data_IF_175624536198
#
_entry.id   IF_175624536198
#
_cell.length_a   1.000
_cell.length_b   1.000
_cell.length_c   1.000
_cell.angle_alpha   90.00
_cell.angle_beta   90.00
_cell.angle_gamma   90.00
#
_symmetry.space_group_name_H-M   'P 1'
#
loop_
_entity.id
_entity.type
_entity.pdbx_description
1 polymer ?
#
# COMPACT_ATOMS: atom_id res chain seq x y z
N UNK A 1 6.80 27.00 59.62
CA UNK A 1 7.55 27.32 58.01
C UNK A 1 7.42 26.37 57.19
N UNK A 2 6.53 26.78 56.18
CA UNK A 2 6.23 25.80 55.20
C UNK A 2 6.80 26.63 54.13
N UNK A 3 7.40 26.11 53.00
CA UNK A 3 8.38 26.57 52.08
C UNK A 3 6.91 25.85 51.05
N UNK A 4 6.74 26.89 50.10
CA UNK A 4 5.94 26.85 48.55
C UNK A 4 7.18 26.30 48.04
N UNK A 5 6.79 25.31 47.02
CA UNK A 5 7.38 24.95 45.12
C UNK A 5 7.31 26.42 44.63
N UNK A 6 8.56 26.32 43.36
CA UNK A 6 8.73 27.22 42.19
C UNK A 6 7.51 27.01 41.44
N UNK A 7 7.65 28.59 41.12
CA UNK A 7 6.30 27.91 39.90
C UNK A 7 6.69 27.85 38.22
N UNK A 8 6.16 26.69 37.49
CA UNK A 8 6.36 26.12 36.79
C UNK A 8 6.08 26.95 35.40
N UNK A 9 7.72 26.74 34.58
CA UNK A 9 7.30 27.88 33.25
C UNK A 9 6.93 26.81 32.08
N UNK A 10 6.83 27.16 31.10
CA UNK A 10 6.33 26.42 30.17
C UNK A 10 7.32 26.09 29.13
N UNK A 11 7.73 25.32 28.25
CA UNK A 11 8.11 25.42 27.15
C UNK A 11 8.27 25.88 25.85
N UNK A 12 9.04 27.10 25.58
CA UNK A 12 8.50 27.83 24.56
C UNK A 12 9.03 26.78 23.07
N UNK A 13 8.11 26.59 22.45
CA UNK A 13 8.35 26.02 21.14
C UNK A 13 8.81 26.46 20.24
N UNK A 14 10.12 26.35 20.08
CA UNK A 14 10.82 26.93 18.74
C UNK A 14 10.63 26.69 17.38
N UNK A 15 9.94 27.48 16.31
CA UNK A 15 9.71 27.09 15.49
C UNK A 15 11.20 26.72 14.50
N UNK A 16 11.15 26.12 13.71
CA UNK A 16 12.44 25.62 12.94
C UNK A 16 12.03 25.72 11.90
N UNK A 17 12.09 26.94 11.59
CA UNK A 17 12.32 27.32 9.80
C UNK A 17 13.92 26.20 9.33
N UNK A 18 13.34 25.42 8.17
CA UNK A 18 14.57 25.18 7.67
C UNK A 18 14.60 25.56 6.22
N UNK A 19 15.13 26.68 5.59
CA UNK A 19 15.65 27.09 4.51
C UNK A 19 16.22 26.57 3.27
N UNK A 20 16.34 27.05 2.24
CA UNK A 20 16.71 26.32 0.63
C UNK A 20 17.94 26.54 1.16
N UNK A 21 19.08 25.61 0.44
CA UNK A 21 20.25 25.72 0.50
C UNK A 21 20.68 25.15 -1.50
N UNK A 22 20.85 26.24 -2.44
CA UNK A 22 20.71 25.53 -3.83
C UNK A 22 22.34 25.42 -4.40
N UNK A 23 22.74 25.30 -5.72
CA UNK A 23 24.05 25.33 -5.61
C UNK A 23 24.08 26.49 -6.71
N UNK A 24 25.35 26.83 -6.46
CA UNK A 24 25.87 27.99 -7.03
C UNK A 24 26.71 28.05 -8.33
N UNK A 25 26.51 28.87 -9.31
CA UNK A 25 27.04 28.61 -10.86
C UNK A 25 28.47 29.43 -10.66
N UNK A 26 29.21 28.58 -11.21
CA UNK A 26 30.83 29.27 -10.90
C UNK A 26 30.68 29.62 -12.14
N UNK A 27 31.79 31.12 -12.52
CA UNK A 27 31.86 31.65 -13.34
C UNK A 27 34.01 31.33 -14.03
N UNK A 28 33.93 31.29 -15.29
CA UNK A 28 34.97 31.17 -15.68
C UNK A 28 36.06 32.01 -16.04
N UNK A 29 37.22 31.36 -15.21
CA UNK A 29 38.42 32.25 -15.50
C UNK A 29 39.86 31.40 -15.51
N UNK A 30 40.09 31.63 -16.35
CA UNK A 30 41.47 30.98 -17.74
C UNK A 30 43.26 31.08 -16.28
N UNK A 31 43.31 30.36 -16.52
CA UNK A 31 45.16 30.04 -16.24
C UNK A 31 45.56 28.83 -16.40
N UNK A 32 47.24 28.79 -17.08
CA UNK A 32 47.69 27.31 -17.28
C UNK A 32 48.45 26.93 -16.77
N UNK A 33 48.62 25.87 -16.94
CA UNK A 33 49.60 24.97 -16.29
C UNK A 33 49.62 24.16 -15.43
N UNK A 34 49.83 22.62 -15.89
CA UNK A 34 49.81 21.58 -15.02
C UNK A 34 49.21 19.90 -15.30
N UNK A 35 50.22 19.28 -15.40
CA UNK A 35 49.49 17.58 -16.21
C UNK A 35 49.60 16.92 -15.23
N UNK A 36 47.91 16.17 -14.85
CA UNK A 36 47.35 15.64 -14.29
C UNK A 36 46.60 14.03 -14.71
N UNK A 37 47.35 13.32 -15.10
CA UNK A 37 46.77 11.76 -15.33
C UNK A 37 45.59 11.08 -14.23
N UNK A 38 44.51 11.64 -15.08
CA UNK A 38 43.47 11.02 -14.06
C UNK A 38 42.80 9.58 -14.83
N UNK A 39 42.33 8.63 -14.93
CA UNK A 39 41.30 7.56 -15.19
C UNK A 39 40.06 7.95 -15.96
N UNK A 40 39.61 7.90 -17.42
CA UNK A 40 39.24 8.35 -17.93
C UNK A 40 37.94 7.67 -17.37
N UNK A 41 36.62 8.41 -17.78
CA UNK A 41 35.08 7.74 -16.81
C UNK A 41 34.65 6.86 -17.43
N UNK A 42 34.39 5.55 -16.58
CA UNK A 42 34.12 4.32 -16.44
C UNK A 42 32.95 4.68 -16.75
N UNK A 43 32.10 4.13 -18.20
CA UNK A 43 30.52 4.54 -18.38
C UNK A 43 29.78 3.77 -17.74
N UNK A 44 29.19 3.88 -16.76
CA UNK A 44 27.94 3.54 -16.16
C UNK A 44 26.84 3.32 -17.15
N UNK A 45 26.72 2.75 -17.87
CA UNK A 45 25.63 1.97 -18.30
C UNK A 45 24.54 1.93 -17.69
N UNK A 46 23.82 2.39 -17.19
CA UNK A 46 22.76 2.23 -15.95
C UNK A 46 21.72 1.76 -17.01
N UNK A 47 21.94 0.77 -17.90
CA UNK A 47 20.50 0.37 -18.64
C UNK A 47 20.14 -1.00 -17.71
N UNK A 48 19.10 -0.73 -16.38
CA UNK A 48 19.09 -1.52 -16.01
C UNK A 48 17.88 -0.75 -14.83
N UNK A 49 17.15 0.10 -15.15
CA UNK A 49 15.84 0.15 -14.76
C UNK A 49 15.82 -1.58 -14.64
N UNK A 50 15.92 -2.48 -13.58
CA UNK A 50 14.45 -3.63 -13.19
C UNK A 50 13.74 -2.52 -13.28
N UNK A 51 12.51 -3.33 -14.32
CA UNK A 51 11.51 -2.22 -14.13
C UNK A 51 10.94 -3.18 -13.06
N UNK A 52 10.58 -2.36 -12.08
CA UNK A 52 9.74 -2.98 -11.08
C UNK A 52 8.69 -3.58 -11.54
N UNK A 53 7.94 -5.09 -12.00
CA UNK A 53 7.14 -5.20 -12.46
C UNK A 53 5.82 -4.55 -12.14
N UNK A 54 4.94 -3.54 -12.57
CA UNK A 54 3.94 -3.21 -11.99
C UNK A 54 3.33 -4.08 -10.91
N UNK A 55 2.67 -3.67 -10.40
CA UNK A 55 1.60 -4.54 -9.24
C UNK A 55 0.58 -5.18 -9.93
N UNK A 56 0.34 -5.14 -11.11
CA UNK A 56 -0.61 -5.49 -11.75
C UNK A 56 0.26 -6.81 -12.59
N UNK A 57 1.65 -6.53 -12.99
CA UNK A 57 2.18 -7.74 -13.72
C UNK A 57 2.47 -8.53 -12.99
N UNK A 58 2.61 -8.60 -11.02
CA UNK A 58 2.37 -9.32 -10.52
C UNK A 58 1.16 -10.30 -10.02
N UNK A 59 0.38 -9.95 -10.09
CA UNK A 59 -1.49 -9.93 -10.00
C UNK A 59 -1.53 -11.41 -11.18
N UNK A 60 -1.12 -10.79 -12.20
CA UNK A 60 -1.50 -11.59 -13.07
C UNK A 60 -0.10 -13.56 -13.79
N UNK A 61 0.56 -12.51 -12.68
CA UNK A 61 2.23 -13.70 -12.59
C UNK A 61 1.32 -14.94 -11.98
N UNK A 62 0.87 -16.07 -13.09
CA UNK A 62 0.47 -17.64 -12.29
C UNK A 62 1.90 -18.05 -11.74
N UNK A 63 3.16 -17.95 -11.82
CA UNK A 63 4.12 -18.25 -11.44
C UNK A 63 4.09 -18.13 -9.92
N UNK A 64 3.64 -18.80 -8.47
CA UNK A 64 2.91 -18.82 -7.57
C UNK A 64 4.64 -19.35 -6.57
N UNK A 65 5.85 -18.83 -7.07
CA UNK A 65 6.72 -18.53 -6.38
C UNK A 65 7.35 -17.19 -5.58
N UNK A 66 6.59 -16.25 -4.84
CA UNK A 66 6.96 -15.46 -3.98
C UNK A 66 5.59 -14.96 -3.75
N UNK A 67 5.29 -15.19 -2.17
CA UNK A 67 4.43 -15.18 -1.29
C UNK A 67 4.14 -13.33 -1.17
N UNK A 68 3.27 -13.00 -2.03
CA UNK A 68 2.46 -12.01 -1.95
C UNK A 68 1.64 -11.97 -1.45
N UNK A 69 0.74 -12.99 -1.02
CA UNK A 69 -0.75 -12.67 -0.30
C UNK A 69 -1.02 -12.15 0.36
N UNK A 70 -0.16 -11.37 1.36
CA UNK A 70 -1.21 -10.43 2.16
C UNK A 70 -1.66 -8.91 1.52
N UNK A 71 -0.91 -8.98 0.33
CA UNK A 71 -0.92 -8.08 -0.86
C UNK A 71 -2.07 -8.22 -2.06
N UNK A 72 -2.62 -9.44 -1.85
CA UNK A 72 -3.65 -9.76 -2.91
C UNK A 72 -5.11 -9.60 -2.32
N UNK A 73 -4.37 -9.82 -0.98
CA UNK A 73 -6.08 -10.10 -0.02
C UNK A 73 -6.83 -8.92 -0.13
N UNK A 74 -6.40 -7.43 0.03
CA UNK A 74 -6.62 -6.66 -0.10
C UNK A 74 -7.79 -6.12 -1.67
N UNK A 75 -6.73 -6.48 -2.79
CA UNK A 75 -7.74 -6.51 -4.04
C UNK A 75 -9.03 -7.48 -4.11
N UNK A 76 -8.53 -8.70 -3.90
CA UNK A 76 -9.75 -9.61 -3.51
C UNK A 76 -10.91 -8.75 -2.75
N UNK A 77 -10.67 -8.37 -1.94
CA UNK A 77 -11.78 -7.92 -1.23
C UNK A 77 -12.28 -6.30 -1.81
N UNK A 78 -11.62 -5.16 -2.66
CA UNK A 78 -12.10 -4.70 -3.30
C UNK A 78 -12.75 -5.16 -4.38
N UNK A 79 -12.01 -5.98 -5.23
CA UNK A 79 -12.95 -6.89 -6.20
C UNK A 79 -14.48 -7.82 -5.62
N UNK A 80 -14.29 -8.34 -4.86
CA UNK A 80 -15.73 -8.66 -4.45
C UNK A 80 -16.63 -8.17 -4.22
N UNK A 81 -16.49 -6.61 -3.55
CA UNK A 81 -17.01 -5.59 -2.86
C UNK A 81 -18.33 -5.42 -4.37
N UNK A 82 -17.14 -5.05 -5.72
CA UNK A 82 -17.52 -4.47 -6.61
C UNK A 82 -18.50 -5.60 -7.65
N UNK A 83 -17.99 -7.08 -7.66
CA UNK A 83 -18.38 -7.97 -8.04
C UNK A 83 -20.08 -8.10 -6.79
N UNK A 84 -20.18 -8.24 -5.82
CA UNK A 84 -21.49 -8.19 -5.19
C UNK A 84 -22.10 -6.92 -5.28
N UNK A 85 -21.52 -5.68 -5.46
CA UNK A 85 -22.56 -4.44 -5.46
C UNK A 85 -23.35 -4.44 -7.36
N UNK A 86 -22.13 -4.93 -8.41
CA UNK A 86 -22.92 -4.84 -10.00
C UNK A 86 -23.73 -6.21 -9.73
N UNK A 87 -23.55 -7.36 -9.01
CA UNK A 87 -24.64 -8.50 -8.69
C UNK A 87 -25.99 -8.16 -7.82
N UNK A 88 -25.86 -7.09 -7.02
CA UNK A 88 -27.40 -6.35 -6.44
C UNK A 88 -27.92 -6.13 -7.30
N UNK A 89 -27.05 -4.83 -8.30
CA UNK A 89 -27.55 -3.82 -8.97
C UNK A 89 -28.50 -4.52 -10.37
N UNK A 90 -27.55 -6.04 -10.72
CA UNK A 90 -28.20 -7.05 -11.84
C UNK A 90 -29.56 -7.81 -10.95
N UNK A 91 -28.96 -8.06 -10.31
CA UNK A 91 -30.95 -8.53 -9.95
C UNK A 91 -31.62 -7.60 -9.35
N UNK A 92 -31.21 -6.69 -8.92
CA UNK A 92 -32.96 -5.84 -8.81
C UNK A 92 -33.32 -5.01 -10.21
N UNK A 93 -32.94 -5.32 -11.55
CA UNK A 93 -32.85 -4.62 -12.72
C UNK A 93 -34.08 -6.12 -12.93
N UNK A 94 -33.04 -7.48 -13.12
CA UNK A 94 -33.78 -8.49 -13.37
C UNK A 94 -35.08 -8.95 -12.78
N UNK A 95 -35.00 -8.65 -11.55
CA UNK A 95 -36.36 -8.73 -10.62
C UNK A 95 -37.37 -7.79 -11.28
N UNK A 96 -37.27 -6.45 -11.53
CA UNK A 96 -38.04 -5.51 -11.79
C UNK A 96 -38.79 -6.15 -13.00
N UNK A 97 -37.36 -6.28 -14.28
CA UNK A 97 -38.27 -7.04 -15.47
C UNK A 97 -39.32 -8.54 -15.39
N UNK A 98 -39.07 -8.72 -14.35
CA UNK A 98 -39.72 -10.39 -14.14
C UNK A 98 -41.42 -9.92 -13.41
N UNK A 99 -41.32 -9.01 -12.38
CA UNK A 99 -42.25 -8.46 -12.25
C UNK A 99 -42.46 -7.56 -10.54
N UNK A 100 -43.21 -6.71 -10.38
CA UNK A 100 -42.78 -5.52 -9.27
C UNK A 100 -42.72 -6.56 -7.75
N UNK A 101 -43.44 -7.23 -7.65
CA UNK A 101 -43.42 -8.19 -6.60
C UNK A 101 -41.42 -8.56 -6.51
N UNK A 102 -41.31 -9.76 -7.75
CA UNK A 102 -40.28 -9.98 -8.00
C UNK A 102 -38.88 -8.26 -7.30
N UNK A 103 -39.38 -7.61 -7.94
CA UNK A 103 -38.02 -6.28 -7.97
C UNK A 103 -37.96 -5.59 -6.56
N UNK A 104 -39.39 -6.17 -5.66
CA UNK A 104 -38.74 -5.70 -4.60
C UNK A 104 -38.27 -6.30 -3.59
N UNK A 105 -38.64 -7.77 -3.84
CA UNK A 105 -37.91 -8.77 -3.34
C UNK A 105 -35.84 -8.67 -3.50
N UNK A 106 -35.77 -8.27 -4.61
CA UNK A 106 -34.46 -8.65 -4.83
C UNK A 106 -34.05 -7.05 -4.60
N UNK A 107 -34.63 -6.13 -4.74
CA UNK A 107 -34.53 -4.47 -3.84
C UNK A 107 -34.27 -4.46 -2.36
N UNK A 108 -34.91 -5.29 -1.58
CA UNK A 108 -34.65 -5.45 -0.02
C UNK A 108 -33.86 -6.45 0.39
N UNK A 109 -34.12 -7.64 -0.41
CA UNK A 109 -33.15 -9.01 -0.08
C UNK A 109 -31.67 -8.73 -1.03
N UNK A 110 -31.78 -8.04 -2.01
CA UNK A 110 -30.36 -7.80 -2.06
C UNK A 110 -29.67 -6.42 -1.77
N UNK A 111 -30.42 -5.98 -0.84
CA UNK A 111 -29.69 -5.09 -0.41
C UNK A 111 -29.28 -5.91 1.21
N UNK A 112 -29.65 -6.62 1.69
CA UNK A 112 -29.34 -7.00 3.47
C UNK A 112 -28.25 -8.21 2.93
N UNK A 113 -29.31 -8.67 1.58
CA UNK A 113 -28.25 -10.06 1.53
C UNK A 113 -26.63 -9.79 0.66
N UNK A 114 -26.50 -8.55 0.08
CA UNK A 114 -25.23 -8.12 -0.88
C UNK A 114 -24.72 -7.57 1.16
N UNK A 115 -25.15 -7.23 1.77
CA UNK A 115 -24.36 -6.41 2.54
C UNK A 115 -23.98 -7.76 3.96
N UNK A 116 -24.60 -8.36 4.31
CA UNK A 116 -24.30 -9.85 4.88
C UNK A 116 -23.21 -10.54 4.10
N UNK A 117 -23.00 -11.04 2.56
CA UNK A 117 -22.23 -11.65 1.76
C UNK A 117 -20.57 -10.70 1.85
N UNK A 118 -21.10 -8.91 1.73
CA UNK A 118 -19.46 -7.95 2.21
C UNK A 118 -18.79 -8.82 3.58
N UNK A 119 -19.81 -8.52 4.81
CA UNK A 119 -19.48 -9.06 5.84
C UNK A 119 -18.87 -10.38 6.00
N UNK A 120 -19.38 -11.44 5.19
CA UNK A 120 -18.73 -12.89 4.81
C UNK A 120 -17.74 -12.96 4.03
N UNK A 121 -17.20 -12.02 3.19
CA UNK A 121 -16.00 -12.15 2.58
C UNK A 121 -14.94 -11.50 3.01
N UNK A 122 -15.25 -10.49 4.18
CA UNK A 122 -14.56 -9.67 5.28
C UNK A 122 -14.07 -10.80 6.11
N UNK A 123 -14.83 -11.61 7.09
CA UNK A 123 -14.42 -12.74 8.42
C UNK A 123 -13.60 -13.65 7.04
N UNK A 124 -13.58 -13.83 6.07
CA UNK A 124 -13.18 -14.93 5.13
C UNK A 124 -12.17 -14.49 5.00
N UNK A 125 -11.38 -13.47 4.77
CA UNK A 125 -10.29 -12.74 4.12
C UNK A 125 -9.81 -12.17 5.84
N UNK A 126 -10.30 -11.80 6.63
CA UNK A 126 -9.73 -11.89 7.66
C UNK A 126 -8.97 -13.26 8.60
N UNK A 127 -9.65 -14.38 8.01
CA UNK A 127 -9.19 -15.99 8.31
C UNK A 127 -7.57 -16.15 7.55
N UNK A 128 -7.95 -16.22 6.52
CA UNK A 128 -6.95 -15.66 5.54
C UNK A 128 -5.45 -15.19 5.85
N UNK A 129 -5.66 -14.00 6.25
CA UNK A 129 -4.57 -13.19 6.51
C UNK A 129 -3.94 -13.53 8.09
N UNK A 130 -5.11 -13.97 8.72
CA UNK A 130 -4.56 -14.60 10.11
C UNK A 130 -3.58 -16.34 9.92
N UNK A 131 -3.96 -16.88 8.71
CA UNK A 131 -3.24 -17.88 8.35
C UNK A 131 -1.77 -17.74 7.85
N UNK A 132 -1.93 -16.99 7.08
CA UNK A 132 -0.90 -16.04 6.28
C UNK A 132 0.20 -15.88 7.27
N UNK A 133 -0.22 -14.90 8.35
CA UNK A 133 0.31 -14.04 9.49
C UNK A 133 1.06 -15.03 10.42
N UNK A 134 0.65 -16.48 10.21
CA UNK A 134 1.07 -17.90 11.55
C UNK A 134 2.09 -18.34 10.41
N UNK A 135 2.18 -18.67 9.29
CA UNK A 135 3.14 -19.03 8.27
C UNK A 135 4.56 -18.22 8.49
N UNK A 136 3.94 -16.74 8.28
CA UNK A 136 5.52 -15.87 8.35
C UNK A 136 6.04 -15.79 9.65
N UNK A 137 5.46 -16.23 10.84
CA UNK A 137 6.12 -16.01 11.99
C UNK A 137 6.99 -17.34 12.70
N UNK A 138 6.52 -18.27 12.17
CA UNK A 138 6.89 -20.08 12.00
C UNK A 138 8.51 -19.71 11.58
N UNK A 139 8.86 -19.09 10.26
CA UNK A 139 10.13 -18.52 9.61
C UNK A 139 11.14 -17.91 10.63
N UNK A 140 10.74 -17.46 11.10
CA UNK A 140 11.70 -16.19 12.05
C UNK A 140 12.18 -17.17 13.31
N UNK A 141 11.04 -17.80 14.13
CA UNK A 141 11.89 -18.76 15.05
C UNK A 141 12.97 -20.35 14.37
N UNK A 142 12.77 -20.44 13.03
CA UNK A 142 13.69 -21.37 12.76
C UNK A 142 15.07 -20.66 12.23
N UNK A 143 15.19 -18.80 12.51
CA UNK A 143 16.30 -18.62 12.10
C UNK A 143 16.97 -17.99 13.35
N UNK A 144 16.50 -18.01 13.98
CA UNK A 144 16.96 -17.61 15.77
C UNK A 144 17.45 -18.85 16.41
N UNK A 145 17.14 -19.99 16.30
CA UNK A 145 18.22 -21.41 16.43
C UNK A 145 18.71 -22.01 16.23
N UNK A 146 19.74 -21.12 15.46
CA UNK A 146 21.02 -21.33 15.15
C UNK A 146 22.14 -20.28 15.35
#
# INVERSE_FOLDING_TARGET
>A
AGSTPPPYAAPQYASAQQGQTGPQYGTTGSGPGGPSYGPGPQNYGYSGYSQKRGFFGRLFDFSFEEFITPSIIKILFIISIVVIGLGVLGGIIVGFRSGVGTGFFFLIGGLIGGFLWILYVRVLLELFIVFFRIHDNTEEIAKNSR
#
